data_IF_130730131836
#
_entry.id   IF_130730131836
#
_cell.length_a   1.000
_cell.length_b   1.000
_cell.length_c   1.000
_cell.angle_alpha   90.00
_cell.angle_beta   90.00
_cell.angle_gamma   90.00
#
_symmetry.space_group_name_H-M   'P 1'
#
loop_
_entity.id
_entity.type
_entity.pdbx_description
1 polymer ?
#
# COMPACT_ATOMS: atom_id res chain seq x y z
N UNK A 1 2.13 -18.44 5.95
CA UNK A 1 1.01 -18.67 4.91
C UNK A 1 1.18 -17.00 4.41
N UNK A 2 1.25 -17.24 2.51
CA UNK A 2 1.12 -15.77 1.68
C UNK A 2 -0.39 -16.31 1.70
N UNK A 3 -1.28 -15.45 1.50
CA UNK A 3 -2.48 -15.05 1.32
C UNK A 3 -2.47 -15.71 -0.32
N UNK A 4 -3.71 -16.70 -0.63
CA UNK A 4 -3.81 -17.18 -1.94
C UNK A 4 -4.77 -16.23 -2.54
N UNK A 5 -5.49 -15.25 -2.24
CA UNK A 5 -6.00 -14.00 -3.31
C UNK A 5 -5.24 -13.27 -3.62
N UNK A 6 -5.58 -13.13 -4.57
CA UNK A 6 -4.85 -11.43 -4.94
C UNK A 6 -5.54 -10.62 -4.17
N UNK A 7 -5.50 -9.75 -3.46
CA UNK A 7 -6.25 -8.33 -2.87
C UNK A 7 -5.48 -7.11 -3.48
N UNK A 8 -5.87 -6.48 -4.16
CA UNK A 8 -6.01 -5.22 -4.46
C UNK A 8 -5.17 -4.23 -3.30
N UNK A 9 -4.23 -3.22 -3.32
CA UNK A 9 -4.07 -2.48 -2.59
C UNK A 9 -4.77 -1.80 -1.57
N UNK A 10 -5.89 -1.25 -1.87
CA UNK A 10 -6.78 -0.64 -0.86
C UNK A 10 -7.25 -2.34 0.10
N UNK A 11 -7.41 -3.46 -0.26
CA UNK A 11 -7.88 -4.31 0.25
C UNK A 11 -7.08 -5.11 1.10
N UNK A 12 -5.77 -4.55 0.66
CA UNK A 12 -4.96 -5.25 1.80
C UNK A 12 -4.73 -4.15 2.98
N UNK A 13 -4.76 -3.01 3.05
CA UNK A 13 -4.47 -1.81 3.76
C UNK A 13 -5.71 -2.43 4.88
N UNK A 14 -6.94 -2.58 4.32
CA UNK A 14 -8.00 -2.70 5.19
C UNK A 14 -8.48 -3.77 5.75
N UNK A 15 -7.32 -5.09 5.26
CA UNK A 15 -7.08 -6.48 6.32
C UNK A 15 -5.64 -6.46 7.03
N UNK A 16 -4.88 -5.53 6.75
CA UNK A 16 -3.57 -5.86 6.82
C UNK A 16 -3.00 -4.53 7.48
N UNK A 17 -3.52 -3.66 7.98
CA UNK A 17 -3.41 -2.66 8.74
C UNK A 17 -4.65 -2.16 9.84
N UNK A 18 -4.69 -2.92 11.03
CA UNK A 18 -5.19 -3.03 12.37
C UNK A 18 -4.95 -1.93 13.06
N UNK A 19 -5.80 -1.20 13.53
CA UNK A 19 -5.57 -0.02 15.10
C UNK A 19 -5.38 -0.86 15.95
N UNK A 20 -4.01 -0.49 16.84
CA UNK A 20 -3.91 -0.88 18.16
C UNK A 20 -3.40 0.06 18.98
N UNK A 21 -4.40 0.31 20.02
CA UNK A 21 -3.93 1.84 20.56
C UNK A 21 -3.87 2.71 20.49
N UNK A 22 -4.39 3.35 18.86
CA UNK A 22 -3.48 4.75 18.39
C UNK A 22 -2.46 4.52 16.89
N UNK A 23 -2.24 3.47 17.50
CA UNK A 23 -1.04 3.04 16.45
C UNK A 23 -1.50 2.28 15.19
N UNK A 24 -0.89 2.19 14.10
CA UNK A 24 -1.77 1.50 13.33
C UNK A 24 -0.72 0.52 12.81
N UNK A 25 -0.70 -1.20 12.96
CA UNK A 25 0.79 -2.55 12.23
C UNK A 25 0.15 -2.14 10.91
N UNK A 26 1.10 -1.84 10.22
CA UNK A 26 1.21 -2.28 8.60
C UNK A 26 2.21 -3.57 8.03
N UNK A 27 1.49 -4.30 7.46
CA UNK A 27 1.81 -5.95 6.93
C UNK A 27 3.06 -4.90 5.69
N UNK A 28 3.45 -5.64 5.53
CA UNK A 28 4.90 -5.24 4.41
C UNK A 28 4.05 -6.48 3.31
N UNK A 29 3.31 -6.34 2.40
CA UNK A 29 3.22 -7.24 1.51
C UNK A 29 4.21 -8.01 0.63
N UNK A 30 5.45 -8.01 0.45
CA UNK A 30 6.32 -8.08 -0.13
C UNK A 30 7.26 -8.55 0.88
N UNK A 31 7.43 -7.86 2.01
CA UNK A 31 9.03 -8.50 2.95
C UNK A 31 8.21 -9.49 4.31
N UNK A 32 6.54 -9.10 4.43
CA UNK A 32 5.99 -9.67 5.65
C UNK A 32 6.66 -9.26 6.98
N UNK A 33 7.38 -7.45 6.85
CA UNK A 33 7.74 -7.49 8.09
C UNK A 33 6.74 -5.79 8.31
N UNK A 34 6.63 -6.33 9.93
CA UNK A 34 5.39 -5.58 10.08
C UNK A 34 6.02 -3.75 10.65
N UNK A 35 5.42 -3.15 10.37
CA UNK A 35 5.66 -1.26 10.77
C UNK A 35 4.55 -0.49 11.33
N UNK A 36 5.00 -0.23 12.20
CA UNK A 36 4.07 1.21 13.17
C UNK A 36 3.86 2.14 12.19
N UNK A 37 2.72 2.63 12.36
CA UNK A 37 2.67 4.15 11.56
C UNK A 37 1.55 4.68 12.15
N UNK A 38 1.37 6.29 12.06
CA UNK A 38 0.92 7.01 12.44
C UNK A 38 -0.67 7.18 11.91
N UNK A 39 -1.26 8.05 12.36
CA UNK A 39 -2.82 7.67 11.74
C UNK A 39 -2.77 9.07 10.17
N UNK A 40 -1.66 9.38 10.17
CA UNK A 40 -1.51 10.27 9.14
C UNK A 40 -0.35 9.70 7.91
N UNK A 41 0.23 8.66 8.64
CA UNK A 41 1.07 7.57 7.21
C UNK A 41 -0.09 6.72 6.83
N UNK A 42 -1.08 6.38 7.76
CA UNK A 42 -1.79 4.98 6.92
C UNK A 42 -2.95 5.60 5.64
N UNK A 43 -3.19 7.59 6.08
CA UNK A 43 -4.48 8.19 5.21
C UNK A 43 -3.42 8.10 4.03
N UNK A 44 -2.04 8.87 4.25
CA UNK A 44 -1.00 9.14 2.67
C UNK A 44 -0.73 7.20 2.13
N UNK A 45 -0.61 6.03 2.72
CA UNK A 45 -0.89 4.85 2.14
C UNK A 45 -1.93 4.84 1.40
N UNK A 46 -3.61 4.91 2.07
CA UNK A 46 -4.38 4.82 1.41
C UNK A 46 -5.21 5.33 -0.13
N UNK A 47 -4.38 6.27 0.20
CA UNK A 47 -4.23 7.25 -1.11
C UNK A 47 -3.76 7.04 -2.15
N UNK A 48 -2.42 6.72 -1.58
CA UNK A 48 -1.21 5.44 -2.48
C UNK A 48 -2.01 4.03 -2.92
N UNK A 49 -3.02 3.74 -2.29
CA UNK A 49 -3.39 2.64 -2.81
C UNK A 49 -4.81 3.01 -3.41
N UNK A 50 -4.77 3.87 -3.83
CA UNK A 50 -6.35 4.24 -4.51
C UNK A 50 -5.69 4.89 -5.85
N UNK A 51 -4.57 5.52 -5.73
CA UNK A 51 -3.84 5.84 -7.32
C UNK A 51 -3.36 4.54 -7.67
N UNK A 52 -3.12 3.75 -6.93
CA UNK A 52 -2.30 2.43 -7.17
C UNK A 52 -3.64 1.90 -8.41
N UNK A 53 -4.22 1.34 -7.65
CA UNK A 53 -5.41 1.00 -8.31
C UNK A 53 -6.42 1.77 -9.57
N UNK A 54 -6.20 3.01 -9.31
CA UNK A 54 -6.48 3.91 -10.94
C UNK A 54 -5.47 3.98 -11.65
N UNK A 55 -4.37 3.64 -11.40
CA UNK A 55 -3.48 3.71 -12.78
C UNK A 55 -2.65 4.68 -12.48
N UNK A 56 -2.51 5.76 -11.57
CA UNK A 56 -2.28 7.52 -11.82
C UNK A 56 -0.70 7.39 -10.67
N UNK A 57 -0.61 6.01 -10.26
CA UNK A 57 0.77 6.46 -9.00
C UNK A 57 1.57 7.46 -8.89
N UNK A 58 2.47 6.90 -10.31
CA UNK A 58 3.62 8.21 -10.61
C UNK A 58 3.20 9.41 -10.33
N UNK A 59 1.55 10.27 -10.85
CA UNK A 59 1.45 10.77 -10.62
C UNK A 59 1.36 11.31 -8.56
N UNK A 60 0.59 10.67 -7.92
CA UNK A 60 0.74 10.97 -7.09
C UNK A 60 1.87 10.98 -6.03
N UNK A 61 2.79 10.43 -6.56
CA UNK A 61 4.23 9.92 -6.19
C UNK A 61 4.92 11.82 -6.18
N UNK A 62 4.47 11.86 -7.76
CA UNK A 62 5.32 13.47 -8.22
C UNK A 62 4.60 14.51 -7.04
N UNK A 63 3.25 14.55 -7.07
CA UNK A 63 2.56 15.43 -5.96
C UNK A 63 3.27 15.23 -4.42
N UNK A 64 2.97 13.82 -3.96
CA UNK A 64 3.93 14.10 -2.51
C UNK A 64 5.29 14.37 -2.56
N UNK A 65 5.75 14.24 -3.51
CA UNK A 65 7.59 14.60 -3.64
C UNK A 65 7.31 16.57 -3.95
N UNK A 66 6.55 17.09 -4.21
CA UNK A 66 5.63 18.09 -4.36
C UNK A 66 5.35 18.99 -3.04
N UNK A 67 4.94 18.08 -2.42
CA UNK A 67 4.26 18.78 -0.79
C UNK A 67 5.65 18.39 0.06
N UNK A 68 6.47 18.30 0.23
CA UNK A 68 7.55 18.32 1.27
C UNK A 68 8.26 16.62 0.96
N UNK A 69 7.72 15.88 0.60
CA UNK A 69 8.25 14.19 0.03
C UNK A 69 7.82 13.48 0.92
N UNK A 70 8.38 11.91 0.60
CA UNK A 70 7.51 11.01 1.39
C UNK A 70 7.98 10.84 2.83
N UNK A 71 7.13 10.57 4.29
CA UNK A 71 7.43 10.45 5.28
C UNK A 71 8.44 9.04 5.32
N UNK A 72 9.07 9.15 6.41
CA UNK A 72 10.17 8.34 6.47
C UNK A 72 10.00 6.95 6.40
N UNK A 73 10.30 6.34 5.50
CA UNK A 73 10.05 4.98 5.12
C UNK A 73 8.75 4.70 4.60
N UNK A 74 7.79 5.58 3.88
CA UNK A 74 6.65 5.11 3.67
C UNK A 74 6.74 5.12 2.07
N UNK A 75 7.17 5.66 1.45
CA UNK A 75 7.38 5.35 -0.44
C UNK A 75 7.85 3.79 -0.26
N UNK A 76 8.66 3.43 0.33
CA UNK A 76 8.77 1.74 0.27
C UNK A 76 7.58 1.01 0.18
N UNK A 77 6.93 1.36 1.15
CA UNK A 77 5.29 0.72 1.56
C UNK A 77 4.60 0.89 0.69
N UNK A 78 4.58 2.25 -0.03
CA UNK A 78 3.83 2.74 -1.15
C UNK A 78 4.06 1.89 -2.44
N UNK A 79 5.35 1.71 -2.90
CA UNK A 79 5.75 0.92 -3.80
C UNK A 79 5.73 -0.13 -3.64
N UNK A 80 5.82 -1.02 -2.29
CA UNK A 80 5.65 -2.04 -2.07
C UNK A 80 4.02 -2.93 -2.64
N UNK A 81 3.20 -1.67 -1.86
CA UNK A 81 1.65 -2.33 -2.89
C UNK A 81 1.55 -2.35 -4.35
N UNK A 82 2.18 -1.81 -4.80
CA UNK A 82 2.02 -1.74 -6.56
C UNK A 82 2.25 -3.17 -7.00
N UNK A 83 3.04 -3.79 -6.06
CA UNK A 83 3.36 -5.39 -6.54
C UNK A 83 1.98 -5.96 -6.52
N UNK A 84 0.81 -5.78 -5.63
CA UNK A 84 -0.48 -6.51 -5.40
C UNK A 84 -1.40 -6.19 -6.74
N UNK A 85 -0.70 -4.75 -7.11
CA UNK A 85 -1.94 -4.44 -8.23
C UNK A 85 -1.50 -5.28 -9.38
N UNK A 86 -0.16 -5.65 -9.70
CA UNK A 86 0.64 -5.87 -10.71
C UNK A 86 0.00 -7.98 -10.36
N UNK A 87 0.14 -8.18 -9.28
CA UNK A 87 -0.41 -9.76 -9.24
C UNK A 87 -2.08 -10.10 -9.20
N UNK A 88 -2.70 -9.12 -8.91
CA UNK A 88 -4.04 -9.05 -9.12
C UNK A 88 -4.36 -8.85 -10.83
N UNK A 89 -3.77 -7.84 -11.80
CA UNK A 89 -3.92 -8.09 -12.67
C UNK A 89 -3.16 -9.18 -13.56
N UNK A 90 -2.18 -10.10 -13.06
CA UNK A 90 -1.98 -11.37 -14.08
C UNK A 90 -2.80 -12.36 -13.54
N UNK A 91 -3.71 -12.55 -12.67
CA UNK A 91 -4.32 -13.40 -12.55
C UNK A 91 -5.73 -13.41 -13.37
N UNK A 92 -5.72 -12.16 -14.55
CA UNK A 92 -6.47 -12.26 -15.20
C UNK A 92 -6.67 -12.92 -16.68
N UNK A 93 -5.19 -13.17 -17.05
CA UNK A 93 -5.08 -13.51 -17.97
C UNK A 93 -4.39 -15.53 -18.11
N UNK A 94 -5.32 -16.13 -17.67
CA UNK A 94 -5.43 -17.96 -18.22
C UNK A 94 -7.01 -18.21 -18.39
N UNK A 95 -7.38 -17.90 -19.79
CA UNK A 95 -8.54 -18.60 -20.31
C UNK A 95 -8.08 -18.83 -21.91
#
# INVERSE_FOLDING_TARGET
MQPTSPLGPLAWIERYCPSLDGQFLFLDPLRWDTHLLSAGAVIVLREAALAIEAGCFEAFRAEVAANGGWPAGLERLAVALTALAERAAGTGTEA
#
